data_IF_796934646841
#
_entry.id   IF_796934646841
#
_cell.length_a   1.000
_cell.length_b   1.000
_cell.length_c   1.000
_cell.angle_alpha   90.00
_cell.angle_beta   90.00
_cell.angle_gamma   90.00
#
_symmetry.space_group_name_H-M   'P 1'
#
loop_
_entity.id
_entity.type
_entity.pdbx_description
1 polymer ?
#
# COMPACT_ATOMS: atom_id res chain seq x y z
N UNK A 1 -17.32 18.25 10.97
CA UNK A 1 -16.06 18.34 10.57
C UNK A 1 -16.11 18.51 8.76
N UNK A 2 -14.85 19.44 8.86
CA UNK A 2 -14.85 19.98 7.14
C UNK A 2 -13.60 19.05 6.58
N UNK A 3 -13.85 18.19 5.35
CA UNK A 3 -12.88 18.01 5.27
C UNK A 3 -11.11 18.47 4.60
N UNK A 4 -10.08 17.96 4.64
CA UNK A 4 -9.45 18.36 4.28
C UNK A 4 -9.48 18.64 2.71
N UNK A 5 -9.44 17.15 2.21
CA UNK A 5 -9.74 17.22 0.19
C UNK A 5 -10.49 15.83 0.92
N UNK A 6 -11.42 16.59 -0.96
CA UNK A 6 -12.68 15.36 -1.48
C UNK A 6 -11.52 15.09 -2.34
N UNK A 7 -11.77 13.22 -2.13
CA UNK A 7 -10.93 12.00 -2.93
C UNK A 7 -12.24 11.25 -3.37
N UNK A 8 -12.37 11.45 -5.17
CA UNK A 8 -13.89 10.86 -5.30
C UNK A 8 -13.43 10.23 -6.38
N UNK A 9 -13.47 8.13 -5.88
CA UNK A 9 -13.66 7.23 -7.33
C UNK A 9 -14.93 7.30 -8.14
N UNK A 10 -15.10 7.29 -9.50
CA UNK A 10 -15.90 7.84 -10.41
C UNK A 10 -15.91 6.47 -10.96
N UNK A 11 -17.20 5.70 -11.11
CA UNK A 11 -17.19 4.76 -11.89
C UNK A 11 -18.48 5.40 -13.33
N UNK A 12 -18.40 5.46 -14.71
CA UNK A 12 -18.99 6.36 -15.13
C UNK A 12 -20.21 4.67 -15.98
N UNK A 13 -21.24 4.94 -16.12
CA UNK A 13 -22.64 3.95 -16.17
C UNK A 13 -23.25 3.95 -17.76
N UNK A 14 -22.99 2.88 -18.45
CA UNK A 14 -23.12 2.82 -20.04
C UNK A 14 -22.28 3.67 -20.75
N UNK A 15 -22.18 2.99 -21.87
CA UNK A 15 -21.08 4.03 -22.82
C UNK A 15 -21.94 5.27 -23.75
N UNK A 16 -23.12 4.80 -23.96
CA UNK A 16 -24.26 6.39 -24.41
C UNK A 16 -24.18 7.28 -23.70
N UNK A 17 -24.74 7.09 -22.51
CA UNK A 17 -24.37 7.98 -21.07
C UNK A 17 -23.30 8.87 -20.73
N UNK A 18 -21.97 7.84 -20.97
CA UNK A 18 -20.77 8.39 -20.75
C UNK A 18 -20.14 9.24 -21.59
N UNK A 19 -20.64 9.02 -23.10
CA UNK A 19 -20.32 9.50 -24.63
C UNK A 19 -21.26 11.37 -24.53
N UNK A 20 -22.42 10.93 -23.82
CA UNK A 20 -23.53 12.24 -23.94
C UNK A 20 -23.16 13.12 -22.64
N UNK A 21 -22.23 12.80 -21.97
CA UNK A 21 -22.61 13.38 -20.82
C UNK A 21 -21.30 13.56 -19.90
N UNK A 22 -20.48 13.50 -20.78
CA UNK A 22 -18.67 13.23 -20.66
C UNK A 22 -18.41 14.92 -20.03
N UNK A 23 -18.66 15.74 -20.83
CA UNK A 23 -18.69 17.72 -20.64
C UNK A 23 -19.08 17.57 -19.16
N UNK A 24 -20.37 17.05 -19.10
CA UNK A 24 -21.19 17.73 -17.59
C UNK A 24 -20.29 16.78 -16.33
N UNK A 25 -20.19 15.66 -16.89
CA UNK A 25 -19.35 14.83 -15.51
C UNK A 25 -17.91 15.77 -15.40
N UNK A 26 -17.02 16.00 -16.47
CA UNK A 26 -15.99 16.71 -16.50
C UNK A 26 -16.17 18.29 -15.58
N UNK A 27 -17.06 18.65 -16.24
CA UNK A 27 -17.27 19.92 -14.99
C UNK A 27 -17.56 19.78 -13.27
N UNK A 28 -18.62 18.99 -13.53
CA UNK A 28 -18.96 18.80 -11.65
C UNK A 28 -17.68 17.79 -10.89
N UNK A 29 -17.50 17.23 -11.51
CA UNK A 29 -15.98 16.41 -11.01
C UNK A 29 -14.90 17.32 -10.61
N UNK A 30 -14.52 18.80 -11.48
CA UNK A 30 -13.58 19.81 -10.68
C UNK A 30 -14.21 19.88 -9.22
N UNK A 31 -15.35 19.69 -8.74
CA UNK A 31 -15.52 20.33 -7.30
C UNK A 31 -14.54 18.86 -6.20
N UNK A 32 -14.01 18.13 -6.60
CA UNK A 32 -12.92 17.40 -5.81
C UNK A 32 -11.44 17.67 -6.24
N UNK A 33 -10.88 17.14 -5.26
CA UNK A 33 -9.54 17.68 -5.30
C UNK A 33 -8.51 16.77 -5.63
N UNK A 34 -9.17 15.61 -5.55
CA UNK A 34 -8.36 13.95 -6.54
C UNK A 34 -9.67 13.53 -7.24
N UNK A 35 -9.20 12.84 -8.69
CA UNK A 35 -10.14 12.13 -8.86
C UNK A 35 -9.17 11.20 -10.02
N UNK A 36 -10.15 9.48 -9.11
CA UNK A 36 -9.48 8.66 -10.00
C UNK A 36 -10.91 8.26 -10.74
N UNK A 37 -11.07 7.27 -12.09
CA UNK A 37 -11.63 6.86 -12.62
C UNK A 37 -12.03 5.38 -13.35
N UNK A 38 -12.73 5.08 -13.35
CA UNK A 38 -12.88 3.73 -13.18
C UNK A 38 -13.35 3.37 -14.86
N UNK A 39 -13.07 2.37 -15.45
CA UNK A 39 -13.82 2.04 -16.94
C UNK A 39 -15.55 2.18 -17.03
N UNK A 40 -15.71 1.99 -17.98
CA UNK A 40 -17.25 2.27 -18.11
C UNK A 40 -17.95 0.82 -17.54
N UNK A 41 -19.19 1.09 -16.34
CA UNK A 41 -19.82 0.05 -16.30
C UNK A 41 -21.01 -0.38 -17.56
N UNK A 42 -21.00 -1.38 -18.34
CA UNK A 42 -21.51 -1.20 -19.52
C UNK A 42 -22.89 -1.60 -19.35
N UNK A 43 -23.45 -1.96 -18.50
CA UNK A 43 -25.25 -2.19 -18.12
C UNK A 43 -25.59 -3.11 -19.12
N UNK A 44 -25.45 -3.93 -20.37
CA UNK A 44 -25.76 -4.23 -21.28
C UNK A 44 -25.69 -4.18 -22.39
N UNK A 45 -24.77 -2.33 -22.46
CA UNK A 45 -24.76 -1.79 -23.82
C UNK A 45 -23.57 -2.39 -24.59
N UNK A 46 -23.09 -2.62 -25.96
CA UNK A 46 -21.93 -2.98 -26.27
C UNK A 46 -20.91 -1.74 -26.12
N UNK A 47 -19.29 -2.05 -26.42
CA UNK A 47 -18.44 -1.32 -25.81
C UNK A 47 -18.39 0.34 -27.60
N UNK A 48 -18.51 1.39 -27.42
CA UNK A 48 -18.30 2.61 -28.48
C UNK A 48 -17.32 2.66 -28.12
N UNK A 49 -16.66 2.56 -29.95
CA UNK A 49 -15.27 2.68 -30.30
C UNK A 49 -15.00 3.97 -29.88
N UNK A 50 -13.88 4.17 -29.01
CA UNK A 50 -13.02 5.50 -28.55
C UNK A 50 -14.00 6.03 -27.05
N UNK A 51 -15.15 5.88 -26.33
CA UNK A 51 -15.91 5.52 -25.00
C UNK A 51 -15.00 4.90 -24.17
N UNK A 52 -14.45 5.39 -22.95
CA UNK A 52 -13.89 4.67 -21.87
C UNK A 52 -14.11 5.58 -20.69
N UNK A 53 -13.32 5.46 -19.61
CA UNK A 53 -13.02 6.33 -18.58
C UNK A 53 -12.42 6.96 -18.73
N UNK A 54 -11.70 6.89 -19.91
CA UNK A 54 -10.10 8.08 -20.07
C UNK A 54 -11.42 9.06 -20.77
N UNK A 55 -12.55 8.87 -21.49
CA UNK A 55 -13.37 10.03 -21.86
C UNK A 55 -13.78 11.30 -20.69
N UNK A 56 -13.94 10.82 -19.37
CA UNK A 56 -14.32 11.28 -18.35
C UNK A 56 -13.14 12.33 -17.93
N UNK A 57 -11.59 11.81 -17.98
CA UNK A 57 -10.39 12.43 -17.60
C UNK A 57 -10.03 13.07 -18.99
N UNK A 58 -10.78 13.55 -20.14
CA UNK A 58 -9.82 14.22 -21.43
C UNK A 58 -11.33 15.40 -21.02
N UNK A 59 -12.43 14.92 -20.83
CA UNK A 59 -13.39 16.41 -20.19
C UNK A 59 -12.76 16.97 -18.82
N UNK A 60 -12.24 16.43 -18.05
CA UNK A 60 -12.19 16.93 -16.77
C UNK A 60 -10.58 17.74 -17.15
N UNK A 61 -9.96 17.63 -17.86
CA UNK A 61 -8.82 18.22 -18.22
C UNK A 61 -9.16 19.41 -19.26
N UNK A 62 -10.01 19.98 -19.94
CA UNK A 62 -11.04 20.65 -20.16
C UNK A 62 -11.59 22.12 -19.73
N UNK A 63 -12.11 21.28 -18.65
CA UNK A 63 -12.46 22.45 -17.27
C UNK A 63 -11.35 23.13 -16.03
N UNK A 64 -10.48 21.99 -16.02
CA UNK A 64 -9.47 22.43 -14.72
C UNK A 64 -8.46 21.32 -14.70
N UNK A 65 -7.48 22.27 -13.95
CA UNK A 65 -6.35 21.31 -13.49
C UNK A 65 -6.32 20.47 -12.30
N UNK A 66 -7.37 19.94 -12.02
CA UNK A 66 -7.89 18.83 -11.19
C UNK A 66 -6.74 17.46 -11.33
N UNK A 67 -6.05 16.82 -10.22
CA UNK A 67 -5.22 15.80 -10.52
C UNK A 67 -6.18 14.31 -10.75
N UNK A 68 -6.03 13.77 -11.70
CA UNK A 68 -6.62 12.95 -11.93
C UNK A 68 -6.32 11.30 -12.58
N UNK A 69 -6.64 10.35 -12.18
CA UNK A 69 -6.33 9.20 -12.70
C UNK A 69 -6.76 8.02 -13.27
N UNK A 70 -6.46 7.72 -14.33
CA UNK A 70 -7.66 6.33 -15.17
C UNK A 70 -7.23 4.97 -14.30
N UNK A 71 -7.71 4.30 -13.36
CA UNK A 71 -7.88 2.99 -12.83
C UNK A 71 -9.06 2.14 -13.27
N UNK A 72 -9.14 1.90 -14.19
CA UNK A 72 -9.68 0.83 -14.88
C UNK A 72 -10.48 -0.70 -14.21
N UNK A 73 -8.97 -1.32 -13.88
CA UNK A 73 -9.52 -2.29 -12.85
C UNK A 73 -9.91 -2.08 -11.55
N UNK A 74 -11.11 -2.56 -11.37
CA UNK A 74 -11.44 -2.01 -9.96
C UNK A 74 -11.22 -3.22 -8.87
N UNK A 75 -9.99 -4.63 -9.38
CA UNK A 75 -9.37 -5.25 -8.61
C UNK A 75 -8.34 -4.74 -7.67
N UNK A 76 -7.84 -3.88 -8.25
CA UNK A 76 -6.54 -3.27 -7.90
C UNK A 76 -6.52 -2.17 -7.58
N UNK A 77 -7.78 -1.41 -7.95
CA UNK A 77 -7.63 -0.08 -7.95
C UNK A 77 -7.67 0.00 -6.17
N UNK A 78 -8.28 -0.36 -5.71
CA UNK A 78 -7.78 0.06 -4.07
C UNK A 78 -6.52 0.11 -3.93
N UNK A 79 -5.44 -0.29 -3.73
CA UNK A 79 -4.23 -0.19 -4.08
C UNK A 79 -3.66 1.41 -4.36
N UNK A 80 -4.00 1.85 -5.51
CA UNK A 80 -3.37 2.82 -5.57
C UNK A 80 -4.35 4.32 -4.96
N UNK A 81 -5.86 3.95 -4.68
CA UNK A 81 -6.42 5.12 -3.86
C UNK A 81 -6.11 4.91 -2.40
N UNK A 82 -5.51 4.28 -1.95
CA UNK A 82 -5.62 3.38 -0.53
C UNK A 82 -4.34 4.12 -0.43
N UNK A 83 -3.40 4.24 -1.26
CA UNK A 83 -2.03 4.99 -0.83
C UNK A 83 -1.99 6.43 -1.29
N UNK A 84 -3.04 6.73 -1.69
CA UNK A 84 -3.09 8.25 -2.28
C UNK A 84 -3.78 9.36 -1.03
N UNK A 85 -4.74 8.26 -0.14
CA UNK A 85 -5.73 8.79 0.58
C UNK A 85 -4.47 9.33 2.12
N UNK A 86 -5.31 10.28 2.54
CA UNK A 86 -4.22 10.77 3.45
C UNK A 86 -5.42 11.04 4.75
N UNK A 87 -4.75 11.20 6.30
CA UNK A 87 -5.96 11.29 7.23
C UNK A 87 -6.40 12.85 7.07
N UNK A 88 -7.73 12.52 7.27
CA UNK A 88 -8.90 13.99 6.95
C UNK A 88 -9.32 14.20 5.65
N UNK A 89 -8.98 13.32 4.96
CA UNK A 89 -9.68 13.00 3.25
C UNK A 89 -10.96 12.66 3.48
N UNK A 90 -12.06 13.20 2.86
CA UNK A 90 -13.08 12.77 2.68
C UNK A 90 -13.25 12.00 1.01
N UNK A 91 -13.30 10.53 1.22
CA UNK A 91 -13.15 9.60 -0.29
C UNK A 91 -14.68 9.29 -0.17
N UNK A 92 -14.96 9.38 -1.57
CA UNK A 92 -16.00 9.09 -2.22
C UNK A 92 -16.09 7.85 -3.37
N UNK A 93 -17.21 6.78 -3.10
CA UNK A 93 -17.27 6.16 -4.40
C UNK A 93 -18.44 6.77 -5.53
N UNK A 94 -18.35 6.56 -6.31
CA UNK A 94 -19.69 7.27 -7.30
C UNK A 94 -19.76 6.23 -8.77
N UNK A 95 -20.91 5.98 -8.92
CA UNK A 95 -21.22 5.45 -10.05
C UNK A 95 -21.86 4.32 -10.02
N UNK A 96 -22.60 3.43 -10.95
CA UNK A 96 -23.13 2.45 -10.75
C UNK A 96 -22.09 1.29 -10.64
N UNK A 97 -22.67 -0.15 -10.45
CA UNK A 97 -21.58 -1.68 -10.36
C UNK A 97 -21.22 -1.51 -9.00
N UNK A 98 -20.08 -1.99 -9.01
CA UNK A 98 -19.72 -2.44 -8.23
C UNK A 98 -18.16 -1.75 -7.81
N UNK A 99 -18.39 -0.22 -7.99
CA UNK A 99 -17.36 0.56 -7.39
C UNK A 99 -17.18 0.75 -6.02
N UNK A 100 -18.70 1.00 -5.76
CA UNK A 100 -18.59 0.82 -3.95
C UNK A 100 -17.65 0.06 -3.11
N UNK A 101 -17.31 -1.49 -3.95
CA UNK A 101 -16.74 -2.45 -3.16
C UNK A 101 -15.28 -2.28 -2.57
N UNK A 102 -14.66 -1.09 -3.43
CA UNK A 102 -13.62 -0.43 -3.48
C UNK A 102 -13.13 0.32 -1.90
N UNK A 103 -14.39 1.10 -2.31
CA UNK A 103 -14.55 2.09 -0.68
C UNK A 103 -14.62 1.25 0.51
N UNK A 104 -15.54 0.16 0.31
CA UNK A 104 -15.74 -0.56 1.60
C UNK A 104 -14.60 -1.62 1.89
N UNK A 105 -13.80 -2.22 0.68
CA UNK A 105 -12.70 -2.73 0.86
C UNK A 105 -11.34 -1.89 1.93
N UNK A 106 -11.04 -0.31 1.44
CA UNK A 106 -10.29 0.52 2.11
C UNK A 106 -10.68 0.74 3.80
N UNK A 107 -11.95 1.08 3.51
CA UNK A 107 -12.10 1.29 5.25
C UNK A 107 -12.20 0.30 6.07
N UNK A 108 -12.42 -0.93 5.78
CA UNK A 108 -12.09 -2.78 5.99
C UNK A 108 -10.88 -2.12 6.45
N UNK A 109 -9.95 -2.30 5.47
CA UNK A 109 -8.60 -2.81 5.44
C UNK A 109 -7.75 -1.66 6.95
N UNK A 110 -8.32 -0.45 6.73
CA UNK A 110 -8.18 0.14 7.55
C UNK A 110 -8.42 0.79 8.57
N UNK A 111 -9.30 -0.17 9.12
CA UNK A 111 -9.65 0.08 10.21
C UNK A 111 -9.20 -1.12 11.08
N UNK A 112 -8.49 -2.66 10.08
CA UNK A 112 -8.15 -3.23 10.78
C UNK A 112 -6.56 -2.81 11.60
N UNK A 113 -5.90 -1.79 10.57
CA UNK A 113 -4.53 -1.17 10.46
C UNK A 113 -4.83 -0.35 11.70
N UNK A 114 -6.05 0.40 11.89
CA UNK A 114 -5.68 1.18 13.17
C UNK A 114 -6.21 0.42 14.21
N UNK A 115 -6.57 -0.46 14.21
CA UNK A 115 -7.17 -1.34 15.58
C UNK A 115 -5.92 -2.21 16.22
N UNK A 116 -4.72 -2.58 15.10
CA UNK A 116 -3.50 -3.03 15.47
C UNK A 116 -2.78 -2.41 16.01
N UNK A 117 -2.46 -0.68 15.12
CA UNK A 117 -1.44 -0.11 15.86
C UNK A 117 -2.39 0.50 16.98
N UNK A 118 -3.47 0.56 17.40
CA UNK A 118 -4.23 1.08 18.38
C UNK A 118 -3.60 -0.35 19.60
N UNK A 119 -3.75 -1.31 19.35
CA UNK A 119 -3.14 -2.92 20.31
C UNK A 119 -1.48 -2.25 20.76
N UNK A 120 -0.94 -2.54 19.96
CA UNK A 120 0.47 -2.46 19.92
C UNK A 120 1.20 -0.79 20.51
N UNK A 121 0.50 0.26 20.12
CA UNK A 121 1.14 1.30 20.55
C UNK A 121 2.36 1.63 19.89
N UNK A 122 2.97 2.54 20.66
CA UNK A 122 4.16 3.27 19.37
C UNK A 122 4.99 2.12 19.02
N UNK A 123 5.37 0.97 19.58
CA UNK A 123 5.99 -0.32 19.25
C UNK A 123 5.61 -0.83 17.87
N UNK A 124 4.63 -0.38 17.06
CA UNK A 124 4.90 -0.54 15.70
C UNK A 124 3.84 0.50 14.93
N UNK A 125 4.13 0.55 13.75
CA UNK A 125 4.42 1.53 12.50
C UNK A 125 3.55 0.67 11.66
N UNK A 126 2.39 1.06 11.01
CA UNK A 126 2.01 0.33 9.68
C UNK A 126 1.67 1.44 8.75
N UNK A 127 1.66 0.60 7.05
CA UNK A 127 1.58 1.05 6.29
C UNK A 127 0.04 0.78 5.34
N UNK A 128 -0.66 0.93 4.60
CA UNK A 128 -1.52 0.10 3.70
C UNK A 128 -1.35 0.28 2.37
N UNK A 129 -1.23 -0.95 1.91
CA UNK A 129 -0.88 -0.84 0.72
C UNK A 129 0.35 -0.56 -0.02
N UNK A 130 1.51 -1.05 1.20
CA UNK A 130 3.06 -0.31 0.91
C UNK A 130 3.34 -0.76 -0.52
N UNK A 131 3.87 -0.48 -1.52
CA UNK A 131 4.77 -1.08 -2.77
C UNK A 131 5.78 -1.96 -2.17
N UNK A 132 5.49 -3.14 -2.51
CA UNK A 132 7.12 -3.91 -2.47
C UNK A 132 8.14 -3.43 -3.43
N UNK A 133 7.99 -3.01 -4.45
CA UNK A 133 8.94 -2.28 -5.52
C UNK A 133 10.12 -1.24 -4.75
N UNK A 134 9.57 -0.74 -3.43
CA UNK A 134 10.09 -0.03 -2.43
C UNK A 134 11.08 -0.95 -1.70
N UNK A 135 11.01 -1.86 -1.20
CA UNK A 135 11.45 -2.86 -0.21
C UNK A 135 12.10 -4.46 -1.26
N UNK A 136 12.35 -4.16 -2.09
CA UNK A 136 13.00 -5.48 -2.92
C UNK A 136 14.29 -5.10 -3.79
N UNK A 137 15.31 -5.49 -3.89
CA UNK A 137 16.42 -5.15 -4.79
C UNK A 137 16.18 -5.10 -6.21
N UNK A 138 15.03 -5.76 -6.71
CA UNK A 138 14.48 -6.30 -8.12
C UNK A 138 13.60 -5.19 -8.24
N UNK A 139 13.29 -3.93 -7.40
CA UNK A 139 12.56 -3.21 -7.45
C UNK A 139 11.31 -3.37 -8.51
N UNK A 140 10.92 -4.22 -8.09
CA UNK A 140 9.54 -4.72 -8.77
C UNK A 140 8.79 -5.25 -7.90
N UNK A 141 7.21 -5.42 -7.50
CA UNK A 141 6.24 -6.26 -6.97
C UNK A 141 5.08 -5.30 -6.76
N UNK A 142 3.91 -5.85 -6.81
CA UNK A 142 2.87 -5.26 -6.11
C UNK A 142 3.02 -4.71 -4.28
N UNK A 143 1.65 -4.15 -4.51
CA UNK A 143 1.53 -4.04 -2.93
C UNK A 143 1.49 -4.89 -2.06
N UNK A 144 2.29 -5.42 -0.90
CA UNK A 144 1.78 -5.85 0.82
C UNK A 144 0.53 -5.16 1.42
N UNK A 145 -0.45 -5.72 1.43
CA UNK A 145 -2.02 -5.43 2.37
C UNK A 145 -1.71 -4.64 3.17
N UNK A 146 -0.70 -5.41 4.54
CA UNK A 146 -0.61 -4.12 5.31
C UNK A 146 1.13 -4.52 5.52
N UNK A 147 2.01 -3.52 5.59
CA UNK A 147 3.28 -3.46 5.95
C UNK A 147 3.09 -3.02 7.47
N UNK A 148 3.95 -3.53 8.16
CA UNK A 148 4.33 -3.84 9.47
C UNK A 148 5.73 -3.37 9.81
N UNK A 149 6.16 -2.54 10.83
CA UNK A 149 7.70 -2.21 11.59
C UNK A 149 7.74 -2.07 12.57
N UNK A 150 7.73 -3.39 13.14
CA UNK A 150 7.82 -3.15 14.84
C UNK A 150 9.10 -2.58 14.91
N UNK A 151 9.29 -1.94 16.43
CA UNK A 151 10.57 -1.31 16.57
C UNK A 151 10.99 -1.90 18.12
N UNK A 152 9.91 -3.07 18.50
CA UNK A 152 10.09 -3.97 19.66
C UNK A 152 9.52 -5.37 19.66
N UNK A 153 10.15 -6.31 20.45
CA UNK A 153 10.07 -7.86 20.44
C UNK A 153 8.39 -7.90 20.90
N UNK A 154 8.16 -6.89 22.26
CA UNK A 154 6.37 -6.87 21.80
C UNK A 154 5.44 -6.80 21.37
N UNK A 155 5.89 -5.45 20.54
CA UNK A 155 5.19 -4.93 18.98
C UNK A 155 5.27 -6.11 18.05
N UNK A 156 5.94 -6.51 17.67
CA UNK A 156 6.31 -7.56 16.69
C UNK A 156 5.37 -9.08 17.22
N UNK A 157 5.28 -9.23 18.83
CA UNK A 157 4.67 -10.72 18.93
C UNK A 157 2.99 -9.95 19.15
N UNK A 158 3.05 -9.02 19.11
CA UNK A 158 1.41 -8.09 19.06
C UNK A 158 0.79 -8.29 18.01
N UNK A 159 1.62 -7.99 16.99
CA UNK A 159 1.04 -8.07 15.31
C UNK A 159 1.36 -9.14 14.61
N UNK A 160 1.58 -10.34 15.47
CA UNK A 160 1.81 -11.56 14.79
C UNK A 160 0.59 -12.56 15.67
N UNK A 161 0.24 -12.33 17.00
CA UNK A 161 -0.54 -12.51 17.62
C UNK A 161 -2.11 -11.92 17.15
N UNK A 162 -1.67 -10.90 16.86
CA UNK A 162 -3.22 -10.27 16.18
C UNK A 162 -3.45 -10.88 14.80
N UNK A 163 -2.62 -11.04 13.67
CA UNK A 163 -2.78 -11.47 12.53
C UNK A 163 -3.32 -12.78 12.70
N UNK A 164 -2.97 -13.87 13.44
CA UNK A 164 -2.73 -15.10 13.95
C UNK A 164 -4.63 -15.18 14.47
N UNK A 165 -4.79 -14.30 15.20
CA UNK A 165 -5.87 -14.62 15.57
C UNK A 165 -7.20 -14.21 15.04
N UNK A 166 -6.28 -13.58 13.97
CA UNK A 166 -7.72 -13.30 12.88
C UNK A 166 -7.67 -14.05 11.52
N UNK A 167 -6.97 -15.06 11.28
CA UNK A 167 -6.42 -15.50 10.24
C UNK A 167 -5.83 -14.68 8.99
N UNK A 168 -4.70 -13.78 9.85
CA UNK A 168 -4.32 -12.57 8.67
C UNK A 168 -2.94 -13.77 8.11
N UNK A 169 -2.60 -13.95 7.21
CA UNK A 169 -1.37 -14.84 6.75
C UNK A 169 -0.06 -13.31 7.06
N UNK A 170 0.83 -14.07 7.64
CA UNK A 170 2.10 -13.14 7.85
C UNK A 170 3.27 -13.76 7.01
N UNK A 171 3.82 -12.55 6.69
CA UNK A 171 5.14 -12.91 6.13
C UNK A 171 6.11 -12.17 6.48
N UNK A 172 6.98 -12.48 6.65
CA UNK A 172 8.71 -11.80 7.39
C UNK A 172 9.41 -11.56 6.59
N UNK A 173 9.87 -10.23 6.40
CA UNK A 173 11.10 -9.93 5.15
C UNK A 173 11.62 -8.99 5.93
N UNK A 174 13.40 -9.54 5.21
CA UNK A 174 14.52 -8.75 5.68
C UNK A 174 14.18 -7.69 4.80
N UNK A 175 15.63 -7.56 4.17
CA UNK A 175 15.87 -5.95 3.14
C UNK A 175 15.45 -6.79 1.74
N UNK A 176 15.06 -7.58 1.84
CA UNK A 176 14.33 -8.11 0.17
C UNK A 176 15.41 -8.12 -0.83
N UNK A 177 16.64 -8.68 -0.46
CA UNK A 177 17.71 -9.29 -1.52
C UNK A 177 17.56 -10.22 -2.46
N UNK A 178 16.42 -11.26 -1.69
CA UNK A 178 16.20 -12.44 -2.47
C UNK A 178 15.09 -12.97 -2.41
N UNK A 179 14.32 -11.85 -2.54
CA UNK A 179 12.50 -12.11 -2.92
C UNK A 179 12.42 -11.27 -4.22
N UNK A 180 11.57 -12.26 -4.75
CA UNK A 180 10.41 -11.78 -6.23
C UNK A 180 9.21 -11.61 -5.53
N UNK A 181 8.45 -10.40 -5.95
CA UNK A 181 6.58 -10.03 -5.65
C UNK A 181 6.50 -10.14 -6.89
N UNK A 182 5.12 -10.51 -7.38
CA UNK A 182 4.74 -10.53 -7.98
C UNK A 182 3.70 -9.30 -7.91
N UNK A 183 3.10 -8.34 -9.48
CA UNK A 183 2.40 -7.69 -8.90
C UNK A 183 1.22 -7.59 -8.87
N UNK A 184 0.40 -8.88 -8.09
CA UNK A 184 -0.79 -9.09 -7.53
C UNK A 184 -0.41 -8.67 -6.09
N UNK A 185 0.93 -8.60 -5.70
CA UNK A 185 1.41 -8.53 -4.28
C UNK A 185 1.42 -9.43 -3.59
N UNK A 186 0.83 -8.79 -2.12
CA UNK A 186 1.24 -10.07 -0.73
C UNK A 186 -0.37 -9.43 -0.16
N UNK A 187 -0.94 -10.41 -0.15
CA UNK A 187 -2.18 -10.50 0.85
C UNK A 187 -1.62 -10.90 2.16
N UNK A 188 -2.25 -10.43 3.09
CA UNK A 188 -2.13 -10.23 4.51
C UNK A 188 -0.98 -9.45 5.27
N UNK A 189 0.07 -9.40 6.16
CA UNK A 189 0.67 -8.51 6.77
C UNK A 189 1.90 -8.99 6.36
N UNK A 190 2.80 -7.79 5.79
CA UNK A 190 4.37 -8.12 5.87
C UNK A 190 5.61 -7.76 7.00
N UNK A 191 5.37 -8.39 7.93
CA UNK A 191 6.46 -7.81 8.48
C UNK A 191 7.86 -7.46 8.71
N UNK A 192 8.24 -6.20 8.71
CA UNK A 192 9.77 -5.95 8.34
C UNK A 192 10.52 -5.56 9.89
N UNK A 193 11.16 -6.48 10.35
CA UNK A 193 11.53 -6.04 11.63
C UNK A 193 13.06 -5.05 11.23
N UNK A 194 12.78 -4.00 11.30
CA UNK A 194 13.80 -3.05 11.49
C UNK A 194 14.12 -1.69 12.37
N UNK A 195 15.08 -1.28 13.00
CA UNK A 195 15.15 -0.26 13.75
C UNK A 195 14.60 -0.92 15.65
N UNK A 196 14.85 -0.39 16.52
CA UNK A 196 14.59 -0.15 17.51
C UNK A 196 16.06 -1.61 18.59
N UNK A 197 15.04 -2.63 18.91
CA UNK A 197 15.37 -3.83 19.33
C UNK A 197 16.01 -4.74 18.19
N UNK A 198 15.90 -4.52 16.87
CA UNK A 198 15.68 -5.15 16.04
C UNK A 198 17.42 -4.94 15.15
N UNK A 199 17.94 -3.38 15.34
CA UNK A 199 18.86 -3.16 15.18
C UNK A 199 20.76 -3.21 16.07
N UNK A 200 20.30 -3.68 16.97
CA UNK A 200 20.97 -4.06 18.26
C UNK A 200 21.81 -4.70 17.91
N UNK A 201 23.22 -4.65 18.09
CA UNK A 201 24.29 -5.09 17.79
C UNK A 201 25.75 -5.28 18.93
N UNK A 202 25.87 -6.35 20.03
CA UNK A 202 26.33 -6.37 20.92
C UNK A 202 27.79 -7.58 20.76
N UNK A 203 28.95 -7.29 21.51
CA UNK A 203 29.48 -8.10 21.70
C UNK A 203 30.07 -8.16 22.78
N UNK A 204 30.46 -9.86 23.59
CA UNK A 204 30.91 -9.95 24.76
C UNK A 204 31.69 -11.02 24.86
N UNK A 205 33.01 -10.67 24.96
CA UNK A 205 34.03 -11.54 24.38
C UNK A 205 34.26 -12.08 23.50
N UNK A 206 34.00 -13.36 22.94
CA UNK A 206 33.90 -14.27 21.49
C UNK A 206 32.38 -14.02 21.25
N UNK A 207 31.59 -13.86 21.56
CA UNK A 207 29.95 -13.47 21.22
C UNK A 207 30.30 -12.72 20.65
N UNK A 208 28.61 -12.70 19.42
CA UNK A 208 28.63 -11.90 19.08
C UNK A 208 27.13 -11.39 19.21
N UNK A 209 25.94 -10.70 19.34
CA UNK A 209 24.68 -10.93 19.17
C UNK A 209 24.24 -9.84 18.56
N UNK A 210 23.23 -9.79 17.02
CA UNK A 210 22.71 -9.16 16.40
C UNK A 210 21.04 -9.10 16.34
N UNK A 211 20.65 -7.87 15.86
CA UNK A 211 19.40 -8.08 16.11
C UNK A 211 18.97 -8.41 14.67
N UNK A 212 18.01 -9.32 14.19
CA UNK A 212 17.21 -9.45 13.02
C UNK A 212 17.38 -8.16 11.67
N UNK A 213 17.24 -6.81 11.81
CA UNK A 213 17.42 -5.80 11.33
C UNK A 213 18.89 -5.33 11.05
N UNK A 214 20.02 -5.71 11.54
CA UNK A 214 21.28 -5.45 11.60
C UNK A 214 21.78 -5.97 9.60
N UNK A 215 22.65 -5.36 9.63
CA UNK A 215 23.17 -5.45 8.13
C UNK A 215 24.24 -6.58 8.37
N UNK A 216 23.97 -6.89 7.37
CA UNK A 216 25.00 -8.43 7.32
C UNK A 216 26.68 -7.54 6.93
N UNK A 217 26.73 -6.79 6.43
CA UNK A 217 28.06 -5.78 6.32
C UNK A 217 28.44 -5.19 7.55
N UNK A 218 27.58 -4.29 7.69
CA UNK A 218 27.65 -4.19 9.49
C UNK A 218 28.17 -4.88 10.46
N UNK A 219 27.46 -6.37 10.42
CA UNK A 219 28.03 -7.29 11.34
C UNK A 219 29.59 -7.54 11.50
N UNK A 220 29.30 -8.12 9.78
CA UNK A 220 30.66 -8.87 9.67
C UNK A 220 32.29 -7.55 9.59
N UNK A 221 31.87 -6.31 9.46
CA UNK A 221 32.68 -5.37 9.86
C UNK A 221 33.10 -4.84 11.17
N UNK A 222 31.80 -5.25 12.00
CA UNK A 222 31.93 -5.16 13.20
C UNK A 222 32.75 -6.07 14.25
N UNK A 223 32.59 -7.66 13.31
CA UNK A 223 33.20 -8.78 13.70
C UNK A 223 34.18 -8.52 13.73
N UNK A 224 35.26 -7.95 12.19
CA UNK A 224 36.31 -8.20 12.00
C UNK A 224 37.40 -6.88 12.78
N UNK A 225 36.86 -6.05 13.22
CA UNK A 225 37.51 -4.74 13.74
C UNK A 225 37.43 -5.11 15.32
N UNK A 226 36.69 -6.28 16.12
CA UNK A 226 36.88 -6.35 17.06
C UNK A 226 37.53 -8.58 17.25
N UNK A 227 38.23 -8.15 16.20
CA UNK A 227 39.25 -9.21 15.95
C UNK A 227 38.21 -11.32 16.40
N UNK A 228 37.30 -10.76 15.78
CA UNK A 228 36.20 -12.07 15.54
C UNK A 228 36.30 -12.58 14.28
N UNK A 229 36.73 -14.10 13.96
CA UNK A 229 37.04 -14.57 12.68
C UNK A 229 35.80 -15.77 12.29
N UNK A 230 35.67 -16.16 11.28
CA UNK A 230 34.68 -16.94 10.90
C UNK A 230 33.09 -16.65 10.28
N UNK A 231 32.78 -15.28 9.92
CA UNK A 231 32.05 -14.35 9.39
C UNK A 231 32.37 -13.76 7.91
N UNK A 232 33.67 -13.97 7.48
CA UNK A 232 34.06 -13.32 6.55
C UNK A 232 33.31 -13.79 5.22
N UNK A 233 32.54 -14.98 5.15
CA UNK A 233 31.78 -15.19 3.88
C UNK A 233 30.49 -15.10 3.89
N UNK A 234 29.65 -13.94 4.84
CA UNK A 234 29.13 -13.51 5.03
C UNK A 234 29.09 -12.28 3.86
N UNK A 235 29.98 -12.14 4.07
CA UNK A 235 30.22 -9.99 3.22
C UNK A 235 30.04 -9.96 1.81
N UNK A 236 28.99 -9.64 1.22
CA UNK A 236 28.46 -9.91 0.12
C UNK A 236 27.34 -10.32 -0.70
N UNK A 237 26.52 -10.61 0.61
CA UNK A 237 25.15 -11.69 0.50
C UNK A 237 23.82 -10.49 0.70
#
# INVERSE_FOLDING_TARGET
LQPNRLVVYFQPHRYTRTQMLADDFGKVLQAADLVFVADVYPASELPIEGVSGQTIIDAMHRHGPVETHYLPDLGTAHHAIGNALKPGDLFLTLGAGNVHECGMRIARDLALLEDLERTAGESLEGKLYEPMSRHTTMRVGGCAQYWLEPSTFSGMQTAVNYCRDRNIPVHVIGRGSNIIVRDGGLRGAVIHPSGGEFDVLEIQGNRLSAGAGVRLKKLVSTAVQNGLGGREWMDGI
#
